data_IF_739189410502
#
_entry.id   IF_739189410502
#
_cell.length_a   1.000
_cell.length_b   1.000
_cell.length_c   1.000
_cell.angle_alpha   90.00
_cell.angle_beta   90.00
_cell.angle_gamma   90.00
#
_symmetry.space_group_name_H-M   'P 1'
#
loop_
_entity.id
_entity.type
_entity.pdbx_description
1 polymer ?
#
# COMPACT_ATOMS: atom_id res chain seq x y z
N UNK A 1 3.68 7.31 -15.12
CA UNK A 1 5.16 6.58 -15.51
C UNK A 1 5.06 5.22 -15.34
N UNK A 2 4.86 4.52 -16.27
CA UNK A 2 5.31 2.71 -16.20
C UNK A 2 6.55 2.43 -15.79
N UNK A 3 6.50 1.27 -14.88
CA UNK A 3 7.57 0.75 -13.98
C UNK A 3 8.69 0.27 -14.92
N UNK A 4 8.61 0.23 -16.25
CA UNK A 4 9.13 -0.23 -17.03
C UNK A 4 10.43 0.38 -17.54
N UNK A 5 10.78 2.21 -17.02
CA UNK A 5 11.67 3.28 -17.17
C UNK A 5 12.79 3.30 -15.51
N UNK A 6 11.98 2.68 -14.64
CA UNK A 6 12.73 2.55 -13.43
C UNK A 6 14.18 1.74 -13.56
N UNK A 7 15.15 2.50 -13.63
CA UNK A 7 16.58 1.88 -13.89
C UNK A 7 17.18 1.68 -12.20
N UNK A 8 17.11 0.95 -11.57
CA UNK A 8 17.97 0.17 -10.40
C UNK A 8 19.38 0.12 -10.73
N UNK A 9 19.94 1.27 -9.90
CA UNK A 9 21.77 1.10 -9.72
C UNK A 9 22.55 -0.37 -9.50
N UNK A 10 23.23 -0.09 -9.76
CA UNK A 10 24.11 -1.47 -9.50
C UNK A 10 23.78 -2.69 -10.26
N UNK A 11 22.20 -2.87 -11.28
CA UNK A 11 22.00 -4.02 -11.70
C UNK A 11 21.67 -4.09 -13.26
N UNK A 12 22.65 -5.11 -13.89
CA UNK A 12 22.41 -5.35 -15.13
C UNK A 12 21.11 -4.93 -15.66
N UNK A 13 21.35 -4.53 -17.27
CA UNK A 13 19.92 -4.74 -18.10
C UNK A 13 18.65 -6.02 -17.90
N UNK A 14 19.57 -7.22 -17.91
CA UNK A 14 18.78 -7.95 -17.94
C UNK A 14 17.96 -7.82 -16.27
N UNK A 15 19.06 -7.96 -15.54
CA UNK A 15 18.59 -8.11 -13.77
C UNK A 15 17.60 -7.12 -13.40
N UNK A 16 17.71 -5.66 -14.02
CA UNK A 16 16.63 -4.64 -14.15
C UNK A 16 15.31 -5.05 -14.69
N UNK A 17 14.92 -5.81 -15.80
CA UNK A 17 13.80 -6.41 -16.12
C UNK A 17 13.52 -7.19 -15.36
N UNK A 18 14.12 -8.49 -15.34
CA UNK A 18 13.67 -9.13 -14.40
C UNK A 18 13.21 -9.26 -13.29
N UNK A 19 13.85 -8.29 -11.97
CA UNK A 19 13.03 -7.72 -10.73
C UNK A 19 12.03 -6.81 -11.07
N UNK A 20 12.18 -6.12 -11.86
CA UNK A 20 10.66 -4.99 -12.44
C UNK A 20 9.49 -5.82 -12.22
N UNK A 21 9.65 -7.30 -13.84
CA UNK A 21 8.20 -8.01 -13.79
C UNK A 21 7.76 -8.82 -12.75
N UNK A 22 9.26 -8.96 -11.95
CA UNK A 22 8.87 -9.88 -11.03
C UNK A 22 8.63 -9.20 -9.80
N UNK A 23 8.73 -7.75 -9.31
CA UNK A 23 8.14 -7.31 -8.36
C UNK A 23 6.87 -6.91 -8.31
N UNK A 24 5.84 -7.04 -9.77
CA UNK A 24 4.83 -6.30 -10.24
C UNK A 24 3.74 -8.02 -10.17
N UNK A 25 4.54 -8.57 -10.98
CA UNK A 25 3.22 -9.89 -11.70
C UNK A 25 3.86 -11.32 -10.42
N UNK A 26 4.90 -11.05 -9.57
CA UNK A 26 4.93 -12.17 -8.73
C UNK A 26 5.70 -13.24 -9.64
N UNK A 27 5.80 -13.59 -10.80
CA UNK A 27 5.70 -14.92 -11.58
C UNK A 27 7.44 -14.76 -12.15
N UNK A 28 8.14 -15.60 -11.76
CA UNK A 28 9.54 -16.19 -12.08
C UNK A 28 9.87 -16.27 -13.68
N UNK A 29 9.15 -17.27 -14.05
CA UNK A 29 8.97 -17.71 -15.28
C UNK A 29 8.83 -16.36 -16.37
N UNK A 30 7.79 -15.86 -16.31
CA UNK A 30 7.22 -14.84 -17.10
C UNK A 30 8.46 -13.61 -17.19
N UNK A 31 8.75 -13.57 -15.71
CA UNK A 31 10.07 -12.31 -15.79
C UNK A 31 11.23 -12.78 -16.17
N UNK A 32 11.57 -14.27 -15.96
CA UNK A 32 12.68 -14.74 -17.05
C UNK A 32 12.57 -14.54 -18.53
N UNK A 33 11.71 -14.37 -18.92
CA UNK A 33 11.04 -15.11 -20.31
C UNK A 33 10.87 -13.22 -20.60
N UNK A 34 10.76 -12.59 -20.18
CA UNK A 34 10.50 -10.82 -20.26
C UNK A 34 12.10 -10.48 -20.09
N UNK A 35 12.77 -11.08 -19.32
CA UNK A 35 14.09 -10.39 -19.32
C UNK A 35 15.00 -11.18 -20.30
N UNK A 36 14.83 -12.03 -20.63
CA UNK A 36 15.59 -12.96 -21.87
C UNK A 36 16.62 -13.54 -20.76
N UNK A 37 16.12 -14.37 -20.09
CA UNK A 37 17.11 -15.33 -19.30
C UNK A 37 16.74 -16.60 -19.37
N UNK A 38 17.24 -18.16 -18.84
CA UNK A 38 16.85 -19.20 -17.84
C UNK A 38 16.46 -19.20 -16.84
N UNK A 39 15.22 -20.14 -16.86
CA UNK A 39 15.17 -20.15 -15.29
C UNK A 39 16.02 -20.15 -14.07
N UNK A 40 16.69 -20.89 -14.62
CA UNK A 40 18.54 -20.93 -13.94
C UNK A 40 19.23 -20.03 -13.24
N UNK A 41 19.22 -18.87 -14.36
CA UNK A 41 19.47 -17.68 -14.02
C UNK A 41 18.76 -17.09 -13.30
N UNK A 42 17.38 -16.88 -13.40
CA UNK A 42 16.77 -15.93 -12.43
C UNK A 42 16.39 -16.41 -11.38
N UNK A 43 16.60 -17.87 -11.04
CA UNK A 43 16.86 -19.01 -9.10
C UNK A 43 17.69 -18.06 -8.78
N UNK A 44 19.38 -18.14 -9.53
CA UNK A 44 20.44 -17.81 -9.21
C UNK A 44 20.50 -16.28 -8.49
N UNK A 45 19.68 -15.80 -9.16
CA UNK A 45 19.84 -14.16 -8.76
C UNK A 45 18.82 -13.89 -7.71
N UNK A 46 17.97 -14.85 -7.49
CA UNK A 46 17.32 -14.63 -6.32
C UNK A 46 17.48 -15.55 -4.78
N UNK A 47 19.01 -16.16 -4.85
CA UNK A 47 19.62 -16.09 -3.81
C UNK A 47 20.36 -15.43 -3.25
N UNK A 48 20.90 -14.28 -4.41
CA UNK A 48 21.87 -13.02 -3.93
C UNK A 48 20.96 -12.51 -2.83
N UNK A 49 21.75 -12.36 -1.81
CA UNK A 49 20.73 -11.27 -0.73
C UNK A 49 20.60 -9.88 -0.61
N UNK A 50 21.64 -8.99 -1.36
CA UNK A 50 21.30 -7.98 -1.96
C UNK A 50 20.04 -7.61 -2.59
N UNK A 51 20.07 -8.60 -3.97
CA UNK A 51 19.19 -8.60 -5.08
C UNK A 51 17.66 -9.21 -4.57
N UNK A 52 17.68 -10.02 -3.80
CA UNK A 52 16.40 -9.57 -2.76
C UNK A 52 15.89 -8.62 -2.08
N UNK A 53 16.87 -7.97 -1.27
CA UNK A 53 16.81 -6.46 -0.60
C UNK A 53 16.39 -5.44 -1.33
N UNK A 54 16.88 -5.61 -2.56
CA UNK A 54 16.07 -4.44 -3.81
C UNK A 54 15.29 -5.07 -4.09
N UNK A 55 14.26 -6.30 -4.36
CA UNK A 55 13.45 -6.49 -4.96
C UNK A 55 12.08 -6.70 -3.83
N UNK A 56 12.65 -6.59 -2.47
CA UNK A 56 11.78 -6.16 -1.58
C UNK A 56 11.71 -4.98 -1.40
N UNK A 57 12.40 -4.35 -1.28
CA UNK A 57 12.47 -2.57 -1.50
C UNK A 57 12.04 -2.24 -2.62
N UNK A 58 11.47 -2.36 -3.65
CA UNK A 58 10.94 -2.23 -4.85
C UNK A 58 9.33 -2.28 -4.46
N UNK A 59 8.81 -3.75 -4.26
CA UNK A 59 7.57 -3.91 -4.20
C UNK A 59 7.11 -3.15 -2.43
N UNK A 60 7.76 -2.98 -1.65
CA UNK A 60 7.59 -1.60 -0.31
C UNK A 60 6.99 -0.53 -1.42
N UNK A 61 8.10 0.16 -1.85
CA UNK A 61 7.78 1.24 -3.07
C UNK A 61 6.05 1.24 -3.42
N UNK A 62 6.06 0.16 -4.19
CA UNK A 62 4.88 0.08 -4.75
C UNK A 62 3.41 -0.24 -3.74
N UNK A 63 3.88 -0.49 -2.91
CA UNK A 63 2.67 -1.05 -1.51
C UNK A 63 2.27 0.79 -1.34
N UNK A 64 3.73 1.38 -0.83
CA UNK A 64 3.26 2.77 -0.13
C UNK A 64 2.72 3.50 -1.52
N UNK A 65 3.18 3.70 -3.06
CA UNK A 65 2.83 4.34 -3.68
C UNK A 65 0.91 4.02 -3.94
N UNK A 66 0.62 2.47 -3.69
CA UNK A 66 -0.54 2.34 -4.19
C UNK A 66 -1.46 2.58 -2.84
N UNK A 67 -0.99 2.55 -1.99
CA UNK A 67 -1.70 3.14 -0.71
C UNK A 67 -2.15 4.72 -0.43
N UNK A 68 -0.84 5.38 -1.13
CA UNK A 68 -0.61 6.45 -1.25
C UNK A 68 -2.28 7.00 -2.16
N UNK A 69 -2.16 6.50 -3.61
CA UNK A 69 -3.23 6.39 -4.38
C UNK A 69 -4.68 6.18 -3.87
N UNK A 70 -4.63 4.94 -2.98
CA UNK A 70 -5.83 4.69 -2.15
C UNK A 70 -6.42 5.67 -1.22
N UNK A 71 -5.32 6.24 -0.19
CA UNK A 71 -5.44 7.27 0.62
C UNK A 71 -6.46 8.19 -0.55
N UNK A 72 -5.62 9.09 -1.34
CA UNK A 72 -6.32 10.28 -2.35
C UNK A 72 -7.48 9.95 -2.52
N UNK A 73 -7.60 8.76 -2.85
CA UNK A 73 -9.03 8.05 -3.13
C UNK A 73 -9.97 8.67 -2.54
N UNK A 74 -9.98 8.02 -1.58
CA UNK A 74 -10.49 8.38 -0.08
C UNK A 74 -11.03 9.92 0.33
N UNK A 75 -10.01 10.91 0.07
CA UNK A 75 -9.99 12.41 0.21
C UNK A 75 -10.97 12.95 -1.01
N UNK A 76 -11.14 12.15 -2.51
CA UNK A 76 -11.75 12.68 -3.02
C UNK A 76 -13.44 11.96 -2.89
N UNK A 77 -13.26 10.99 -2.44
CA UNK A 77 -14.53 9.97 -1.84
C UNK A 77 -15.36 11.31 -0.86
N UNK A 78 -14.83 11.52 0.55
CA UNK A 78 -15.28 12.41 1.06
C UNK A 78 -15.34 13.50 1.07
N UNK A 79 -14.70 14.60 -0.22
CA UNK A 79 -14.96 16.05 -0.79
C UNK A 79 -16.48 15.77 -1.60
N UNK A 80 -16.90 14.60 -2.22
CA UNK A 80 -18.22 14.39 -2.79
C UNK A 80 -19.49 14.17 -2.13
N UNK A 81 -18.81 13.50 -0.90
CA UNK A 81 -20.31 13.47 -0.06
C UNK A 81 -20.28 14.48 0.96
N UNK A 82 -19.25 15.50 0.95
CA UNK A 82 -19.49 17.06 1.54
C UNK A 82 -20.46 17.83 0.22
N UNK A 83 -20.12 17.61 -0.74
CA UNK A 83 -20.30 18.23 -1.67
C UNK A 83 -22.41 17.79 -2.00
N UNK A 84 -22.55 16.67 -1.92
CA UNK A 84 -23.75 16.64 -1.80
C UNK A 84 -25.01 16.46 -0.52
N UNK A 85 -24.29 17.11 0.28
CA UNK A 85 -24.75 17.95 1.70
C UNK A 85 -24.99 19.54 1.32
N UNK A 86 -23.79 19.60 0.83
CA UNK A 86 -23.68 21.37 0.41
C UNK A 86 -24.46 21.87 -0.40
N UNK A 87 -25.18 21.30 -1.75
CA UNK A 87 -25.57 21.31 -2.99
C UNK A 87 -27.31 21.28 -2.59
N UNK A 88 -27.30 22.82 -3.02
CA UNK A 88 -28.72 23.26 -2.38
C UNK A 88 -29.83 22.34 -3.17
N UNK A 89 -29.42 21.60 -5.02
CA UNK A 89 -30.25 20.74 -5.91
C UNK A 89 -30.23 19.49 -5.58
N UNK A 90 -29.50 19.23 -4.73
CA UNK A 90 -29.47 17.70 -3.70
C UNK A 90 -30.88 17.35 -3.13
N UNK A 91 -31.38 16.39 -3.13
CA UNK A 91 -32.84 15.71 -2.45
C UNK A 91 -32.36 15.65 -1.05
N UNK A 92 -33.56 15.83 -0.44
CA UNK A 92 -33.05 15.48 0.96
C UNK A 92 -32.75 14.19 1.96
N UNK A 93 -33.31 13.35 0.85
CA UNK A 93 -32.73 11.65 1.23
C UNK A 93 -31.58 11.84 0.67
N UNK A 94 -30.87 12.22 0.05
CA UNK A 94 -29.91 12.20 -0.69
C UNK A 94 -28.50 12.80 0.34
N UNK A 95 -28.96 13.92 1.03
CA UNK A 95 -28.06 14.82 1.94
C UNK A 95 -28.03 13.72 3.02
N UNK A 96 -29.53 13.57 3.47
CA UNK A 96 -29.53 12.57 4.84
C UNK A 96 -28.72 11.61 4.86
N UNK A 97 -28.68 10.78 3.80
CA UNK A 97 -28.01 9.32 3.28
C UNK A 97 -26.32 10.17 4.08
N UNK A 98 -25.99 11.00 2.99
CA UNK A 98 -24.67 11.23 3.44
C UNK A 98 -24.28 11.66 4.52
N UNK A 99 -25.32 12.77 5.36
CA UNK A 99 -24.93 12.90 6.57
C UNK A 99 -24.96 11.60 7.88
N UNK A 100 -25.69 10.51 7.17
CA UNK A 100 -25.69 9.26 8.36
C UNK A 100 -23.98 8.87 7.96
N UNK A 101 -23.68 8.90 6.83
CA UNK A 101 -22.31 8.01 6.25
C UNK A 101 -21.17 8.84 7.06
N UNK A 102 -21.37 10.11 7.09
CA UNK A 102 -20.42 10.90 7.86
C UNK A 102 -20.26 10.60 9.49
N UNK A 103 -21.78 10.69 10.04
CA UNK A 103 -21.52 10.43 11.35
C UNK A 103 -21.29 8.58 11.75
N UNK A 104 -21.90 7.99 11.25
CA UNK A 104 -21.51 6.55 11.24
C UNK A 104 -19.84 6.43 10.74
N UNK A 105 -19.49 6.70 10.10
CA UNK A 105 -17.71 6.75 9.91
C UNK A 105 -16.68 7.14 11.04
N UNK A 106 -17.24 8.67 11.77
CA UNK A 106 -16.74 9.48 12.61
C UNK A 106 -17.33 9.29 13.78
N UNK A 107 -18.07 8.20 14.22
CA UNK A 107 -18.15 7.24 15.42
C UNK A 107 -17.08 5.95 15.45
N UNK A 108 -17.35 4.96 14.08
CA UNK A 108 -16.87 3.69 14.48
C UNK A 108 -15.25 4.38 14.11
N UNK A 109 -14.61 5.54 13.73
CA UNK A 109 -13.39 5.48 13.85
C UNK A 109 -12.60 6.17 14.92
N UNK A 110 -13.32 7.03 15.76
CA UNK A 110 -13.63 7.78 17.50
C UNK A 110 -13.01 5.86 18.37
N UNK A 111 -13.78 5.16 17.88
CA UNK A 111 -13.97 3.92 18.82
C UNK A 111 -12.23 2.79 18.32
N UNK A 112 -12.48 3.67 17.33
CA UNK A 112 -11.08 2.49 16.56
C UNK A 112 -10.17 3.14 17.39
N UNK A 113 -9.57 4.83 17.47
CA UNK A 113 -8.81 4.76 18.07
C UNK A 113 -8.75 4.90 19.59
N UNK A 114 -9.85 5.16 20.22
CA UNK A 114 -9.96 4.74 21.95
C UNK A 114 -9.58 3.05 21.81
N UNK A 115 -9.77 2.54 21.03
CA UNK A 115 -9.11 1.24 21.15
C UNK A 115 -7.97 0.53 21.18
N UNK A 116 -7.37 1.70 20.18
CA UNK A 116 -5.81 1.62 19.90
C UNK A 116 -4.73 2.27 20.81
N UNK A 117 -5.52 3.44 21.50
CA UNK A 117 -5.29 4.08 22.51
C UNK A 117 -5.34 2.97 23.76
N UNK A 118 -6.30 1.80 23.97
CA UNK A 118 -6.19 1.24 25.02
C UNK A 118 -4.92 0.11 24.63
N UNK A 119 -5.24 -0.35 23.92
CA UNK A 119 -3.74 -1.42 23.64
C UNK A 119 -2.58 -0.67 23.75
N UNK A 120 -2.08 0.36 23.39
CA UNK A 120 -0.73 0.96 23.89
C UNK A 120 -0.70 0.96 25.20
N UNK A 121 -1.55 1.77 26.05
CA UNK A 121 -1.58 1.94 27.45
C UNK A 121 -1.20 0.38 27.90
N UNK A 122 -1.73 -1.07 27.41
CA UNK A 122 -1.63 -2.47 28.17
C UNK A 122 -0.70 -2.39 27.77
N UNK A 123 0.16 -2.51 25.98
CA UNK A 123 1.65 -2.56 25.92
C UNK A 123 2.59 -2.01 27.02
N UNK A 124 2.53 -0.43 27.42
CA UNK A 124 3.10 -0.15 28.25
C UNK A 124 3.13 -0.69 29.13
N UNK A 125 1.92 -0.99 30.22
CA UNK A 125 1.70 -1.80 31.30
C UNK A 125 2.70 -3.03 31.65
N UNK A 126 2.51 -4.23 30.11
CA UNK A 126 2.92 -5.29 30.29
C UNK A 126 4.98 -4.87 29.88
N UNK A 127 5.12 -4.28 29.37
CA UNK A 127 6.48 -3.55 29.22
C UNK A 127 7.10 -3.14 30.38
N UNK A 128 6.49 -2.52 30.98
CA UNK A 128 7.07 -2.27 32.53
C UNK A 128 7.07 -2.95 33.62
N UNK A 129 6.12 -4.12 33.62
CA UNK A 129 5.94 -5.48 34.39
C UNK A 129 7.47 -6.58 34.27
N UNK A 130 8.32 -5.91 33.20
CA UNK A 130 8.85 -7.71 33.03
C UNK A 130 10.52 -6.66 33.40
N UNK A 131 10.26 -5.74 34.28
CA UNK A 131 12.11 -5.20 34.61
C UNK A 131 12.55 -5.28 36.51
N UNK A 132 11.55 -6.20 37.30
CA UNK A 132 11.75 -6.28 38.53
C UNK A 132 12.37 -8.29 38.83
#
# INVERSE_FOLDING_TARGET
MQIDDIKIPNLSAKQNKFILELAVNGNIKRACQIAGISEKTGHNWLKDEDFNKTLHNIRESLVSRSLNSLMMSLDKAVNAVIRILEDERTSTMAKLSAARLIIENSLKFREQQTLLQRVEELEKQMKGVNTL
#
